data_IF_333559212108
#
_entry.id   IF_333559212108
#
_cell.length_a   1.000
_cell.length_b   1.000
_cell.length_c   1.000
_cell.angle_alpha   90.00
_cell.angle_beta   90.00
_cell.angle_gamma   90.00
#
_symmetry.space_group_name_H-M   'P 1'
#
loop_
_entity.id
_entity.type
_entity.pdbx_description
1 polymer ?
#
# COMPACT_ATOMS: atom_id res chain seq x y z
N UNK A 1 21.53 10.68 -28.31
CA UNK A 1 19.71 9.55 -28.39
C UNK A 1 19.99 8.84 -27.11
N UNK A 2 18.81 8.93 -26.30
CA UNK A 2 18.99 8.26 -25.46
C UNK A 2 17.69 7.29 -25.40
N UNK A 3 18.19 5.97 -25.80
CA UNK A 3 16.96 5.19 -25.63
C UNK A 3 16.36 4.89 -24.38
N UNK A 4 14.82 5.36 -24.58
CA UNK A 4 13.84 5.06 -24.01
C UNK A 4 13.69 3.27 -23.32
N UNK A 5 14.42 2.72 -22.67
CA UNK A 5 14.40 1.57 -21.97
C UNK A 5 11.79 1.41 -21.38
N UNK A 6 11.45 0.86 -22.36
CA UNK A 6 10.18 0.51 -22.30
C UNK A 6 10.31 -0.88 -21.19
N UNK A 7 9.91 0.01 -19.74
CA UNK A 7 9.37 -1.37 -18.98
C UNK A 7 8.21 -1.38 -18.96
N UNK A 8 8.05 -2.27 -19.56
CA UNK A 8 6.39 -2.82 -19.67
C UNK A 8 6.03 -3.70 -18.54
N UNK A 9 5.49 -3.00 -17.25
CA UNK A 9 5.07 -3.83 -15.35
C UNK A 9 3.65 -3.90 -16.65
N UNK A 10 3.31 -5.24 -16.68
CA UNK A 10 1.94 -6.15 -16.89
C UNK A 10 0.84 -5.34 -15.96
N UNK A 11 0.02 -4.91 -16.30
CA UNK A 11 -1.29 -5.10 -14.87
C UNK A 11 -1.43 -3.13 -15.16
N UNK A 12 -0.85 -2.31 -16.02
CA UNK A 12 -1.12 -0.62 -16.33
C UNK A 12 -1.91 -0.63 -17.25
N UNK A 13 -2.84 -0.38 -16.98
CA UNK A 13 -3.86 0.14 -18.08
C UNK A 13 -3.43 1.46 -18.80
N UNK A 14 -4.27 1.94 -19.72
CA UNK A 14 -3.75 3.35 -20.27
C UNK A 14 -3.34 4.23 -19.47
N UNK A 15 -2.61 4.80 -19.59
CA UNK A 15 -2.06 6.14 -18.50
C UNK A 15 -2.82 6.91 -18.71
N UNK A 16 -3.40 7.18 -17.63
CA UNK A 16 -4.64 8.57 -17.09
C UNK A 16 -3.00 9.30 -16.82
N UNK A 17 -3.61 10.72 -16.85
CA UNK A 17 -2.83 12.09 -17.05
C UNK A 17 -2.03 11.96 -15.52
N UNK A 18 -0.54 12.15 -15.68
CA UNK A 18 0.14 12.13 -14.58
C UNK A 18 -0.61 13.04 -13.36
N UNK A 19 -0.32 12.09 -11.97
CA UNK A 19 -1.06 12.74 -11.09
C UNK A 19 0.51 12.55 -10.28
N UNK A 20 0.81 13.91 -9.23
CA UNK A 20 1.76 14.19 -8.49
C UNK A 20 0.67 14.15 -6.79
N UNK A 21 1.98 13.54 -5.68
CA UNK A 21 0.94 13.89 -4.89
C UNK A 21 2.64 14.02 -3.63
N UNK A 22 2.67 14.79 -2.69
CA UNK A 22 3.59 14.96 -1.60
C UNK A 22 4.28 13.45 -1.04
N UNK A 23 5.15 13.33 -1.36
CA UNK A 23 6.05 11.88 -0.90
C UNK A 23 6.50 11.74 0.90
N UNK A 24 5.61 10.60 1.36
CA UNK A 24 6.26 10.00 2.54
C UNK A 24 6.99 8.77 1.86
N UNK A 25 8.06 8.87 2.83
CA UNK A 25 9.19 7.28 3.06
C UNK A 25 8.78 6.96 4.45
N UNK A 26 8.78 5.48 4.31
CA UNK A 26 8.22 5.31 5.89
C UNK A 26 8.23 4.13 6.10
N UNK A 27 9.04 3.62 7.13
CA UNK A 27 9.20 2.23 7.38
C UNK A 27 7.95 1.23 7.20
N UNK A 28 7.25 1.83 9.03
CA UNK A 28 6.03 1.24 9.81
C UNK A 28 4.52 2.14 10.00
N UNK A 29 3.45 2.19 10.19
CA UNK A 29 3.08 0.76 9.64
C UNK A 29 2.78 0.88 8.01
N UNK A 30 3.17 -0.56 7.80
CA UNK A 30 2.72 -1.05 5.67
C UNK A 30 0.79 -0.52 5.64
N UNK A 31 0.71 0.51 5.46
CA UNK A 31 -0.78 0.37 4.89
C UNK A 31 -1.60 0.47 3.57
N UNK A 32 -2.05 -0.71 3.79
CA UNK A 32 -3.33 -0.99 2.82
C UNK A 32 -4.32 -0.46 2.15
N UNK A 33 -4.60 -0.65 1.17
CA UNK A 33 -6.30 -0.31 0.82
C UNK A 33 -7.15 -0.06 1.79
N UNK A 34 -8.51 0.45 1.79
CA UNK A 34 -8.94 0.80 3.06
C UNK A 34 -8.98 0.57 4.26
N UNK A 35 -7.82 0.70 4.64
CA UNK A 35 -7.86 0.59 6.23
C UNK A 35 -7.67 2.01 6.57
N UNK A 36 -7.93 1.88 8.31
CA UNK A 36 -7.89 3.78 8.74
C UNK A 36 -6.76 3.66 9.97
N UNK A 37 -5.32 4.38 9.37
CA UNK A 37 -3.99 3.86 10.36
C UNK A 37 -3.50 5.21 10.69
N UNK A 38 -3.29 5.61 12.36
CA UNK A 38 -2.32 6.30 12.85
C UNK A 38 -1.18 6.36 12.50
N UNK A 39 -0.48 7.74 12.25
CA UNK A 39 0.61 7.77 11.83
C UNK A 39 1.42 8.69 12.52
N UNK A 40 2.34 8.80 13.05
CA UNK A 40 3.26 9.51 13.75
C UNK A 40 4.18 10.04 12.83
N UNK A 41 4.00 11.94 12.47
CA UNK A 41 4.58 12.38 11.44
C UNK A 41 6.37 12.77 12.09
N UNK A 42 7.58 12.09 10.96
CA UNK A 42 8.56 12.60 11.79
C UNK A 42 8.73 14.42 11.44
N UNK A 43 10.18 14.76 11.22
CA UNK A 43 10.45 16.22 11.53
C UNK A 43 10.46 16.74 9.37
N UNK A 44 11.40 15.19 9.01
CA UNK A 44 11.68 15.41 7.40
C UNK A 44 10.25 15.61 6.78
N UNK A 45 8.76 14.90 7.43
CA UNK A 45 7.55 14.41 6.38
C UNK A 45 6.63 15.79 7.07
N UNK A 46 6.82 16.93 8.35
CA UNK A 46 6.03 17.78 8.28
C UNK A 46 6.00 18.81 6.98
N UNK A 47 6.86 19.29 6.49
CA UNK A 47 6.79 20.22 4.99
C UNK A 47 5.74 19.31 4.40
N UNK A 48 5.95 17.94 3.55
CA UNK A 48 5.03 17.26 2.99
C UNK A 48 3.40 17.39 2.99
N UNK A 49 3.40 17.28 5.09
CA UNK A 49 2.46 17.31 5.23
C UNK A 49 1.14 18.28 5.42
N UNK A 50 2.32 19.80 5.88
CA UNK A 50 1.42 20.65 5.38
C UNK A 50 1.04 21.29 4.15
N UNK A 51 1.76 20.58 3.11
CA UNK A 51 1.18 21.20 1.66
C UNK A 51 0.56 20.09 0.99
N UNK A 52 0.59 18.83 1.77
CA UNK A 52 -0.90 18.02 1.31
C UNK A 52 -1.88 18.54 2.52
N UNK A 53 -1.89 19.18 3.50
CA UNK A 53 -3.15 19.66 4.24
C UNK A 53 -3.70 21.24 3.63
N UNK A 54 -2.36 21.80 3.05
CA UNK A 54 -3.23 22.91 1.94
C UNK A 54 -3.80 22.50 0.58
N UNK A 55 -3.77 21.44 0.51
CA UNK A 55 -4.57 20.78 -1.02
C UNK A 55 -5.68 19.87 -1.18
N UNK A 56 -6.04 18.95 -1.37
CA UNK A 56 -6.88 17.85 -1.32
C UNK A 56 -6.42 16.88 -0.57
N UNK A 57 -5.71 17.01 0.58
CA UNK A 57 -5.26 16.32 1.39
C UNK A 57 -4.62 14.63 1.38
N UNK A 58 -4.41 14.71 -0.04
CA UNK A 58 -3.68 13.75 -1.08
C UNK A 58 -2.45 13.43 -0.74
N UNK A 59 -2.10 11.93 -0.33
CA UNK A 59 -0.33 11.54 0.57
C UNK A 59 0.01 10.42 -0.36
N UNK A 60 1.40 10.56 -0.97
CA UNK A 60 1.82 9.07 -1.98
C UNK A 60 2.73 9.01 -0.26
N UNK A 61 2.08 7.36 0.25
CA UNK A 61 3.06 7.08 1.15
C UNK A 61 3.73 5.28 0.56
N UNK A 62 5.07 5.55 0.59
CA UNK A 62 6.03 4.21 -0.04
C UNK A 62 6.47 3.89 1.29
N UNK A 63 6.41 2.58 1.11
CA UNK A 63 7.20 1.60 2.56
C UNK A 63 8.94 1.96 1.83
N UNK A 64 9.78 1.81 2.97
CA UNK A 64 10.78 1.64 2.72
C UNK A 64 11.34 0.44 2.21
N UNK A 65 12.14 0.00 1.56
CA UNK A 65 12.97 -1.41 1.28
C UNK A 65 13.21 -2.51 2.51
N UNK A 66 13.05 -3.46 2.79
CA UNK A 66 13.51 -4.22 3.80
C UNK A 66 14.89 -4.48 4.12
N UNK A 67 15.47 -4.86 5.10
CA UNK A 67 16.79 -4.96 4.91
C UNK A 67 17.34 -6.11 4.64
N UNK A 68 18.62 -6.53 4.41
CA UNK A 68 19.22 -8.04 3.89
C UNK A 68 18.65 -9.30 4.76
N UNK A 69 18.46 -9.16 6.17
CA UNK A 69 17.99 -9.99 6.88
C UNK A 69 16.47 -10.80 6.78
N UNK A 70 15.82 -9.34 6.36
CA UNK A 70 14.38 -9.59 6.60
C UNK A 70 13.94 -9.91 4.90
N UNK A 71 14.72 -9.38 4.12
CA UNK A 71 14.66 -10.27 2.34
C UNK A 71 14.98 -11.57 2.28
N UNK A 72 16.00 -12.06 3.39
CA UNK A 72 16.24 -13.99 3.16
C UNK A 72 15.29 -14.79 3.67
N UNK A 73 13.69 -13.99 4.33
CA UNK A 73 12.63 -14.77 4.54
C UNK A 73 11.44 -14.88 3.49
N UNK A 74 12.27 -13.97 2.73
CA UNK A 74 11.06 -13.94 1.15
C UNK A 74 11.63 -14.87 -0.12
N UNK A 75 10.90 -15.27 -0.93
CA UNK A 75 10.97 -16.09 -2.02
C UNK A 75 11.63 -15.57 -3.25
N UNK A 76 12.98 -15.60 -3.92
CA UNK A 76 14.39 -15.42 -4.91
C UNK A 76 13.26 -14.23 -5.68
N UNK A 77 12.28 -15.16 -6.02
CA UNK A 77 12.01 -13.93 -7.29
C UNK A 77 11.03 -12.53 -6.90
N UNK A 78 10.62 -12.77 -5.60
CA UNK A 78 10.09 -11.28 -5.09
C UNK A 78 11.26 -11.00 -4.08
N UNK A 79 12.34 -11.25 -4.26
CA UNK A 79 13.69 -10.76 -3.57
C UNK A 79 14.05 -9.97 -4.67
N UNK A 80 14.42 -9.98 -5.82
CA UNK A 80 14.63 -9.70 -7.31
C UNK A 80 13.59 -8.72 -7.84
N UNK A 81 12.65 -8.48 -7.52
CA UNK A 81 11.74 -7.60 -7.83
C UNK A 81 11.72 -6.29 -6.92
N UNK A 82 11.65 -6.77 -5.67
CA UNK A 82 12.36 -5.71 -4.88
C UNK A 82 13.67 -5.03 -4.98
N UNK A 83 14.35 -5.85 -5.00
CA UNK A 83 15.97 -5.54 -5.63
C UNK A 83 16.17 -4.46 -6.47
N UNK A 84 15.52 -4.45 -7.63
CA UNK A 84 15.54 -3.36 -8.71
C UNK A 84 15.35 -2.33 -8.32
N UNK A 85 14.42 -1.63 -7.12
CA UNK A 85 14.22 -0.72 -6.32
C UNK A 85 15.11 -0.33 -5.35
N UNK A 86 16.47 -0.97 -5.03
CA UNK A 86 17.19 -0.38 -4.02
C UNK A 86 18.16 0.89 -3.87
N UNK A 87 18.20 0.77 -5.03
CA UNK A 87 19.52 2.22 -5.75
C UNK A 87 18.01 3.42 -4.70
N UNK A 88 16.92 3.33 -4.71
CA UNK A 88 15.80 4.40 -4.42
C UNK A 88 15.14 4.10 -3.11
N UNK A 89 15.91 3.12 -2.25
CA UNK A 89 16.02 2.85 -0.81
C UNK A 89 14.10 3.01 -0.39
N UNK A 90 13.55 2.54 -1.40
CA UNK A 90 11.56 2.42 -1.39
C UNK A 90 11.43 1.28 -2.17
N UNK A 91 10.02 1.01 -2.52
CA UNK A 91 9.01 0.15 -3.37
C UNK A 91 8.55 0.54 -3.96
N UNK A 92 8.92 -0.15 -5.51
CA UNK A 92 8.14 0.80 -6.78
C UNK A 92 6.82 0.96 -6.42
N UNK A 93 6.07 0.14 -5.84
CA UNK A 93 4.21 0.31 -5.33
C UNK A 93 4.44 0.88 -3.94
N UNK A 94 3.40 1.69 -3.74
CA UNK A 94 2.84 2.17 -2.80
C UNK A 94 1.70 2.64 -2.63
N UNK A 95 1.28 3.37 -1.44
CA UNK A 95 -0.70 3.57 -1.27
C UNK A 95 -0.75 4.95 -1.17
N UNK A 96 -1.71 5.35 -1.79
CA UNK A 96 -2.39 6.66 -1.99
C UNK A 96 -3.51 6.85 -0.68
N UNK A 97 -3.02 7.90 0.26
CA UNK A 97 -3.60 7.97 0.90
C UNK A 97 -4.39 9.38 1.29
N UNK A 98 -5.86 9.49 2.18
CA UNK A 98 -6.29 10.82 2.50
C UNK A 98 -6.02 10.94 4.14
N UNK A 99 -5.75 12.07 3.93
CA UNK A 99 -5.68 12.68 5.81
C UNK A 99 -6.96 13.07 5.89
N UNK A 100 -7.37 11.99 6.72
CA UNK A 100 -8.58 12.41 7.66
C UNK A 100 -8.82 13.18 8.69
N UNK A 101 -7.52 13.50 9.54
CA UNK A 101 -7.39 13.87 10.62
C UNK A 101 -5.67 14.69 11.09
N UNK A 102 -5.54 15.49 11.43
CA UNK A 102 -4.52 15.89 11.70
C UNK A 102 -4.89 16.34 13.44
N UNK A 103 -3.62 15.72 14.30
CA UNK A 103 -3.37 15.91 15.94
C UNK A 103 -2.35 16.08 16.40
N UNK A 104 -2.19 17.60 16.74
CA UNK A 104 -0.91 18.09 17.31
C UNK A 104 -1.15 17.77 18.95
N UNK A 105 0.10 17.15 19.46
CA UNK A 105 -0.10 16.75 20.65
C UNK A 105 1.10 18.09 21.70
N UNK A 106 0.35 18.27 22.71
CA UNK A 106 1.12 19.21 23.90
C UNK A 106 3.30 18.95 23.58
N UNK A 107 3.94 17.54 23.56
CA UNK A 107 4.73 17.72 23.82
C UNK A 107 5.64 18.09 21.88
N UNK A 108 4.98 18.48 20.64
CA UNK A 108 5.15 19.04 19.70
C UNK A 108 4.87 17.91 18.46
N UNK A 109 4.62 16.68 18.91
CA UNK A 109 4.60 15.61 17.99
C UNK A 109 3.11 15.68 17.26
N UNK A 110 3.37 15.31 15.83
CA UNK A 110 2.27 15.52 15.10
C UNK A 110 2.07 13.99 14.75
N UNK A 111 0.87 13.83 15.07
CA UNK A 111 -0.12 12.31 14.49
C UNK A 111 -1.07 12.88 13.26
N UNK A 112 -1.39 11.66 12.48
CA UNK A 112 -2.29 12.04 11.22
C UNK A 112 -2.93 10.99 11.46
N UNK A 113 -4.11 10.72 11.16
CA UNK A 113 -5.07 9.55 10.67
C UNK A 113 -5.10 10.00 9.20
N UNK A 114 -5.10 8.60 8.49
CA UNK A 114 -4.72 8.31 7.19
C UNK A 114 -5.66 7.38 6.46
N UNK A 115 -6.28 7.77 5.79
CA UNK A 115 -7.18 6.07 4.96
C UNK A 115 -6.57 5.60 3.57
N UNK A 116 -6.07 4.52 3.52
CA UNK A 116 -5.91 4.08 2.28
C UNK A 116 -6.75 4.00 1.35
N UNK A 117 -6.02 4.68 -0.12
CA UNK A 117 -6.94 4.80 -1.42
C UNK A 117 -7.34 3.72 -1.96
N UNK A 118 -5.69 3.43 -2.75
CA UNK A 118 -5.90 2.78 -3.85
C UNK A 118 -4.10 2.40 -3.60
N UNK A 119 -3.57 1.26 -4.78
CA UNK A 119 -2.53 0.96 -4.71
C UNK A 119 -1.65 1.86 -5.89
N UNK A 120 -0.53 2.59 -5.35
CA UNK A 120 -0.43 3.69 -6.63
C UNK A 120 1.59 3.09 -7.25
N UNK A 121 2.03 3.41 -8.62
CA UNK A 121 2.78 2.69 -8.85
C UNK A 121 3.83 4.33 -8.92
N UNK A 122 4.97 4.31 -8.46
CA UNK A 122 5.34 5.63 -8.76
C UNK A 122 6.94 5.42 -9.78
N UNK A 123 7.03 6.30 -10.90
CA UNK A 123 7.37 6.25 -12.15
C UNK A 123 8.89 7.46 -11.94
N UNK A 124 8.31 8.63 -11.14
CA UNK A 124 9.25 9.77 -10.98
C UNK A 124 9.08 10.43 -9.45
N UNK A 125 9.91 10.94 -8.93
CA UNK A 125 10.27 11.75 -7.85
C UNK A 125 10.66 13.10 -8.30
N UNK A 126 9.84 14.66 -8.00
CA UNK A 126 10.09 15.35 -8.19
C UNK A 126 10.16 15.71 -6.95
N UNK A 127 10.98 17.50 -6.85
CA UNK A 127 10.63 18.48 -5.95
C UNK A 127 10.04 19.28 -6.24
N UNK A 128 8.92 20.06 -5.67
CA UNK A 128 8.25 20.97 -5.68
C UNK A 128 8.03 21.87 -4.39
N UNK A 129 9.16 22.80 -4.27
CA UNK A 129 9.30 23.73 -3.34
C UNK A 129 9.50 23.07 -2.22
N UNK A 130 10.86 22.79 -2.48
CA UNK A 130 11.50 21.42 -1.52
C UNK A 130 10.99 20.40 -0.75
N UNK A 131 10.06 20.35 -1.23
CA UNK A 131 8.94 18.85 -0.75
C UNK A 131 9.23 17.27 -1.72
N UNK A 132 9.65 16.52 -1.51
CA UNK A 132 9.53 15.40 -2.42
C UNK A 132 7.42 15.01 -2.43
N UNK A 133 7.77 14.92 -4.21
CA UNK A 133 6.51 14.62 -4.65
C UNK A 133 6.56 13.32 -5.85
N UNK A 134 5.40 12.16 -5.19
CA UNK A 134 5.59 11.46 -6.31
C UNK A 134 4.90 11.63 -7.52
N UNK A 135 5.56 11.60 -8.28
CA UNK A 135 4.50 11.15 -9.57
C UNK A 135 4.26 9.65 -9.98
N UNK A 136 2.63 9.81 -9.82
CA UNK A 136 2.14 8.09 -10.30
C UNK A 136 1.21 7.58 -11.16
N UNK A 137 1.17 6.40 -10.69
CA UNK A 137 -0.12 6.23 -11.87
C UNK A 137 -0.84 5.03 -10.64
N UNK A 138 -2.31 5.39 -10.63
CA UNK A 138 -2.91 3.96 -10.00
C UNK A 138 -2.89 2.63 -10.45
N UNK A 139 -2.53 1.71 -9.68
CA UNK A 139 -2.77 0.38 -10.26
C UNK A 139 -3.84 -0.13 -10.21
N UNK A 140 -4.13 -0.12 -11.45
CA UNK A 140 -5.57 -0.94 -11.70
C UNK A 140 -5.34 -2.63 -11.35
N UNK A 141 -6.47 -2.82 -10.15
CA UNK A 141 -6.82 -4.20 -10.14
C UNK A 141 -7.37 -5.27 -11.30
N UNK A 142 -6.35 -5.81 -12.17
CA UNK A 142 -6.96 -6.95 -13.22
C UNK A 142 -8.00 -7.66 -12.46
N UNK A 143 -9.24 -7.79 -12.49
CA UNK A 143 -9.83 -8.79 -12.92
C UNK A 143 -10.42 -9.41 -14.00
N UNK A 144 -9.56 -10.56 -14.33
CA UNK A 144 -10.08 -11.03 -15.43
C UNK A 144 -11.59 -11.01 -15.74
N UNK A 145 -12.81 -11.01 -16.46
CA UNK A 145 -14.25 -11.18 -16.24
C UNK A 145 -14.30 -12.61 -16.45
N UNK A 146 -13.26 -13.35 -17.46
CA UNK A 146 -13.52 -14.91 -17.45
C UNK A 146 -13.33 -15.81 -16.12
N UNK A 147 -13.15 -15.50 -14.84
CA UNK A 147 -12.52 -16.42 -13.68
C UNK A 147 -13.81 -16.17 -12.64
N UNK A 148 -14.54 -16.10 -13.04
CA UNK A 148 -15.68 -15.76 -11.90
C UNK A 148 -15.54 -16.86 -10.63
N UNK A 149 -15.92 -17.74 -11.03
CA UNK A 149 -15.99 -19.19 -10.35
C UNK A 149 -14.72 -19.46 -9.34
N UNK A 150 -13.85 -19.51 -10.30
CA UNK A 150 -12.56 -20.09 -9.25
C UNK A 150 -12.31 -18.68 -8.16
N UNK A 151 -12.46 -17.42 -8.71
CA UNK A 151 -12.04 -16.23 -7.80
C UNK A 151 -13.19 -16.67 -6.88
N UNK A 152 -14.41 -16.90 -6.99
CA UNK A 152 -15.24 -16.80 -5.81
C UNK A 152 -15.13 -18.29 -5.18
N UNK A 153 -14.64 -18.89 -5.38
CA UNK A 153 -14.55 -20.47 -4.52
C UNK A 153 -13.34 -19.85 -4.02
N UNK A 154 -12.06 -18.82 -4.41
CA UNK A 154 -11.27 -18.37 -3.17
C UNK A 154 -11.19 -17.86 -2.22
N UNK A 155 -12.07 -16.65 -2.45
CA UNK A 155 -12.86 -16.25 -1.91
C UNK A 155 -13.75 -16.59 -0.48
N UNK A 156 -14.13 -17.09 -0.95
CA UNK A 156 -15.06 -18.22 0.09
C UNK A 156 -13.95 -19.16 0.69
N UNK A 157 -13.23 -19.51 0.46
CA UNK A 157 -11.75 -20.23 1.31
C UNK A 157 -11.21 -19.36 2.02
N UNK A 158 -10.85 -18.04 1.33
CA UNK A 158 -10.25 -17.13 2.13
C UNK A 158 -11.16 -16.46 3.53
N UNK A 159 -12.55 -16.50 3.40
CA UNK A 159 -13.04 -16.06 4.30
C UNK A 159 -13.46 -17.13 5.30
N UNK A 160 -13.78 -18.16 4.75
CA UNK A 160 -13.48 -19.14 6.03
C UNK A 160 -12.29 -19.32 7.11
N UNK A 161 -11.42 -19.31 6.31
CA UNK A 161 -9.81 -19.43 7.00
C UNK A 161 -10.15 -18.63 7.46
N UNK A 162 -10.22 -17.17 7.15
CA UNK A 162 -10.09 -16.04 8.48
C UNK A 162 -11.35 -15.83 9.59
N UNK A 163 -12.55 -16.38 9.17
CA UNK A 163 -13.22 -16.98 10.88
C UNK A 163 -12.75 -18.07 11.45
N UNK A 164 -12.09 -18.62 11.07
CA UNK A 164 -11.76 -19.64 11.93
C UNK A 164 -10.22 -19.26 12.71
N UNK A 165 -9.52 -18.21 11.64
CA UNK A 165 -8.24 -17.45 12.57
C UNK A 165 -8.84 -16.62 13.39
N UNK A 166 -9.77 -16.03 13.20
CA UNK A 166 -10.76 -14.79 14.46
C UNK A 166 -11.27 -15.14 15.53
N UNK A 167 -12.09 -16.72 15.25
CA UNK A 167 -12.08 -17.34 16.43
C UNK A 167 -10.84 -17.78 17.33
N UNK A 168 -9.64 -18.16 16.93
CA UNK A 168 -8.70 -18.49 17.81
C UNK A 168 -7.84 -17.64 18.44
N UNK A 169 -7.57 -16.32 17.64
CA UNK A 169 -7.00 -14.79 17.88
C UNK A 169 -8.17 -13.84 18.54
N UNK A 170 -7.89 -13.45 19.77
CA UNK A 170 -8.57 -12.64 20.53
C UNK A 170 -7.55 -11.26 20.62
N UNK A 171 -8.36 -10.60 19.54
CA UNK A 171 -7.69 -9.46 19.36
C UNK A 171 -8.45 -8.59 17.74
N UNK A 172 -8.86 -9.35 16.75
CA UNK A 172 -9.67 -9.04 16.06
C UNK A 172 -10.75 -8.39 16.02
N UNK A 173 -11.17 -6.82 15.44
CA UNK A 173 -12.74 -6.07 15.76
C UNK A 173 -12.81 -6.84 14.95
N UNK A 174 -14.38 -6.86 15.53
CA UNK A 174 -15.57 -6.76 15.23
C UNK A 174 -15.98 -6.34 14.14
N UNK A 175 -15.98 -5.19 14.25
CA UNK A 175 -15.96 -4.19 12.83
C UNK A 175 -15.18 -4.56 11.62
N UNK A 176 -13.96 -5.21 11.77
CA UNK A 176 -13.07 -5.73 10.94
C UNK A 176 -13.21 -6.92 9.75
N UNK A 177 -13.70 -7.94 11.38
CA UNK A 177 -14.38 -9.42 10.93
C UNK A 177 -15.62 -8.86 10.09
N UNK A 178 -16.46 -8.27 10.36
CA UNK A 178 -17.61 -7.72 9.55
C UNK A 178 -17.23 -7.12 8.10
N UNK A 179 -16.71 -6.49 8.02
CA UNK A 179 -16.26 -5.46 7.04
C UNK A 179 -15.42 -6.98 5.48
N UNK A 180 -14.91 -8.04 6.65
CA UNK A 180 -14.16 -8.79 5.85
C UNK A 180 -15.58 -9.85 5.03
N UNK A 181 -16.48 -9.60 5.98
CA UNK A 181 -17.60 -10.92 5.83
C UNK A 181 -18.46 -9.88 4.17
N UNK A 182 -18.50 -8.78 4.01
CA UNK A 182 -19.03 -7.69 3.34
C UNK A 182 -18.40 -7.02 2.21
N UNK A 183 -17.24 -8.39 1.94
CA UNK A 183 -16.31 -7.70 1.30
C UNK A 183 -16.54 -7.43 -0.24
N UNK A 184 -16.80 -6.61 -0.71
CA UNK A 184 -17.30 -6.61 -2.35
C UNK A 184 -16.91 -7.04 -3.71
N UNK A 185 -15.63 -7.25 -3.59
CA UNK A 185 -14.59 -7.52 -3.68
C UNK A 185 -13.56 -8.44 -4.19
N UNK A 186 -12.72 -8.78 -4.49
CA UNK A 186 -11.48 -10.51 -3.77
C UNK A 186 -10.51 -9.22 -3.41
N UNK A 187 -9.99 -8.53 -4.21
CA UNK A 187 -9.05 -7.34 -3.66
C UNK A 187 -9.25 -6.68 -2.48
N UNK A 188 -10.15 -6.49 -2.21
CA UNK A 188 -10.66 -5.71 -0.94
C UNK A 188 -10.98 -6.88 0.01
N UNK A 189 -10.81 -8.05 -0.16
CA UNK A 189 -11.06 -8.85 0.99
C UNK A 189 -9.58 -9.24 1.42
N UNK A 190 -8.61 -9.38 0.05
CA UNK A 190 -7.10 -9.49 0.29
C UNK A 190 -6.56 -8.38 0.80
N UNK A 191 -6.77 -7.20 0.75
CA UNK A 191 -6.21 -6.42 1.27
C UNK A 191 -7.07 -6.01 3.06
N UNK A 192 -8.41 -6.50 3.08
CA UNK A 192 -8.50 -6.40 4.76
C UNK A 192 -7.77 -7.25 5.18
N UNK A 193 -8.22 -8.93 4.79
CA UNK A 193 -7.41 -9.56 5.36
C UNK A 193 -5.42 -9.61 5.47
N UNK A 194 -5.15 -9.09 4.57
CA UNK A 194 -3.54 -8.69 5.22
C UNK A 194 -3.50 -7.31 5.76
N UNK A 195 -4.16 -6.47 6.30
CA UNK A 195 -3.98 -5.35 7.21
C UNK A 195 -4.13 -6.22 9.05
N UNK A 196 -5.17 -7.18 8.99
CA UNK A 196 -5.63 -8.05 10.05
C UNK A 196 -4.81 -8.69 10.24
N UNK A 197 -3.92 -9.43 9.52
CA UNK A 197 -2.96 -10.52 9.99
C UNK A 197 -1.74 -10.07 10.68
N UNK A 198 -1.04 -10.45 11.80
CA UNK A 198 0.76 -10.08 12.33
C UNK A 198 1.15 -10.80 11.48
N UNK A 199 1.46 -10.40 9.94
CA UNK A 199 2.28 -9.90 9.33
C UNK A 199 3.91 -9.76 9.35
N UNK A 200 4.96 -9.57 8.92
CA UNK A 200 6.43 -9.40 9.74
C UNK A 200 6.26 -7.98 8.11
N UNK A 201 7.23 -6.97 8.09
CA UNK A 201 7.55 -6.11 7.60
C UNK A 201 7.32 -6.33 5.96
N UNK A 202 8.55 -7.82 5.90
CA UNK A 202 8.68 -8.15 4.48
C UNK A 202 7.74 -8.76 3.92
N UNK A 203 6.89 -9.21 4.51
CA UNK A 203 5.18 -9.96 4.18
C UNK A 203 4.41 -8.77 3.86
N UNK A 204 4.40 -7.72 4.21
CA UNK A 204 3.25 -7.04 4.29
C UNK A 204 3.31 -5.85 3.14
N UNK A 205 4.99 -5.80 2.80
CA UNK A 205 5.30 -4.72 1.81
C UNK A 205 4.97 -5.85 0.23
N UNK A 206 5.91 -7.53 0.43
CA UNK A 206 5.27 -7.81 -0.90
C UNK A 206 3.76 -8.14 -1.06
N UNK A 207 2.69 -8.53 -0.28
CA UNK A 207 1.32 -7.70 -0.22
C UNK A 207 0.92 -6.91 -1.06
N UNK A 208 1.36 -5.80 -0.46
CA UNK A 208 1.66 -4.21 -0.99
C UNK A 208 1.89 -4.42 -2.86
N UNK A 209 3.23 -5.27 -2.80
CA UNK A 209 3.58 -4.48 -3.99
C UNK A 209 3.20 -5.80 -5.04
N UNK A 210 1.79 -6.51 -4.45
CA UNK A 210 1.01 -7.65 -5.62
C UNK A 210 0.22 -7.05 -5.98
N UNK A 211 0.08 -6.26 -7.43
CA UNK A 211 -1.18 -5.76 -7.99
C UNK A 211 -2.18 -6.64 -8.20
N UNK A 212 -1.40 -7.95 -8.81
CA UNK A 212 -2.73 -9.35 -9.18
C UNK A 212 -3.35 -9.50 -8.14
N UNK A 213 -4.31 -9.24 -8.10
CA UNK A 213 -5.36 -10.22 -7.03
C UNK A 213 -5.43 -11.83 -6.67
N UNK A 214 -4.91 -12.06 -7.48
CA UNK A 214 -5.22 -13.66 -7.73
C UNK A 214 -3.73 -14.29 -6.84
N UNK A 215 -2.61 -13.07 -6.79
CA UNK A 215 -1.44 -13.92 -6.03
C UNK A 215 -1.39 -13.00 -4.63
N UNK A 216 -2.63 -12.77 -4.23
CA UNK A 216 -2.74 -12.13 -2.54
C UNK A 216 -3.68 -13.40 -2.15
N UNK A 217 -4.07 -14.30 -2.42
CA UNK A 217 -4.61 -15.61 -1.91
C UNK A 217 -3.68 -16.94 -1.90
#
# INVERSE_FOLDING_TARGET
MAESSNISVTGIGPVKPEQAAPLFLMRDPVIFPYSLTPLLVDEENLAALRQTMERDRLLAIFPELPGDEELGVLPLQVTLKLFNYREKRRSGVGILVRVVKELNFPDGSVRILVRGLKRIFCHAIETAGGVPSARYVICNESASENEDTENKARQKSAVAAFQELAGAMPGIPEELQVAVLNAESPGRLADLISDALNLNYAEKILLLSMTDVRRRF
#
